data_IF_780974120901
#
_entry.id   IF_780974120901
#
_cell.length_a   1.000
_cell.length_b   1.000
_cell.length_c   1.000
_cell.angle_alpha   90.00
_cell.angle_beta   90.00
_cell.angle_gamma   90.00
#
_symmetry.space_group_name_H-M   'P 1'
#
loop_
_entity.id
_entity.type
_entity.pdbx_description
1 polymer ?
#
# COMPACT_ATOMS: atom_id res chain seq x y z
N UNK A 1 2.10 1.12 16.59
CA UNK A 1 2.42 1.18 15.52
C UNK A 1 2.56 -0.82 15.46
N UNK A 2 2.30 -0.91 13.93
CA UNK A 2 2.47 -1.89 13.60
C UNK A 2 3.27 -1.94 12.17
N UNK A 3 3.90 -3.23 11.37
CA UNK A 3 5.22 -3.29 10.85
C UNK A 3 4.09 -4.32 9.86
N UNK A 4 4.03 -3.90 8.44
CA UNK A 4 3.69 -4.44 7.63
C UNK A 4 4.34 -4.96 6.72
N UNK A 5 4.59 -6.26 6.24
CA UNK A 5 5.71 -6.91 5.77
C UNK A 5 5.18 -7.44 3.74
N UNK A 6 6.34 -6.61 2.73
CA UNK A 6 6.29 -6.55 1.63
C UNK A 6 7.07 -7.70 0.76
N UNK A 7 6.65 -7.45 -0.41
CA UNK A 7 7.60 -8.28 -0.99
C UNK A 7 8.56 -7.36 -1.94
N UNK A 8 10.15 -7.76 -1.40
CA UNK A 8 10.95 -7.05 -2.26
C UNK A 8 11.07 -6.94 -2.90
N UNK A 9 11.12 -7.64 -4.57
CA UNK A 9 11.18 -7.54 -5.21
C UNK A 9 10.10 -7.33 -6.21
N UNK A 10 9.10 -7.39 -5.81
CA UNK A 10 7.77 -7.03 -6.35
C UNK A 10 6.90 -5.70 -6.13
N UNK A 11 6.93 -4.60 -7.06
CA UNK A 11 6.68 -3.77 -7.11
C UNK A 11 6.60 -2.44 -8.15
N UNK A 12 6.19 -0.87 -7.82
CA UNK A 12 6.46 0.04 -9.14
C UNK A 12 8.27 0.73 -8.52
N UNK A 13 8.98 0.32 -9.83
CA UNK A 13 10.26 0.74 -9.77
C UNK A 13 10.59 2.12 -9.29
N UNK A 14 10.37 2.39 -8.05
CA UNK A 14 10.62 3.43 -7.38
C UNK A 14 12.55 3.62 -7.47
N UNK A 15 13.24 3.79 -8.28
CA UNK A 15 14.56 3.30 -8.27
C UNK A 15 15.70 4.47 -7.50
N UNK A 16 15.20 5.39 -7.46
CA UNK A 16 15.98 6.52 -6.63
C UNK A 16 15.23 6.57 -4.96
N UNK A 17 14.13 6.08 -4.88
CA UNK A 17 13.39 6.22 -3.27
C UNK A 17 14.35 5.64 -2.14
N UNK A 18 14.95 4.27 -3.04
CA UNK A 18 15.83 3.23 -2.42
C UNK A 18 17.33 3.78 -2.16
N UNK A 19 18.00 4.55 -3.04
CA UNK A 19 19.39 4.96 -2.75
C UNK A 19 19.42 5.20 -1.09
N UNK A 20 20.44 4.15 -0.91
CA UNK A 20 21.25 4.37 0.62
C UNK A 20 21.64 6.34 0.74
N UNK A 21 20.76 6.74 1.90
CA UNK A 21 21.45 8.06 2.45
C UNK A 21 20.61 9.39 1.06
N UNK A 22 19.96 8.82 0.66
CA UNK A 22 18.51 9.32 -0.73
C UNK A 22 17.90 10.67 1.01
N UNK A 23 18.74 12.01 1.15
CA UNK A 23 17.52 12.82 1.43
C UNK A 23 16.00 13.34 0.56
N UNK A 24 16.24 12.55 -0.33
CA UNK A 24 14.72 12.75 -1.04
C UNK A 24 13.62 12.28 -0.98
N UNK A 25 14.00 10.38 -0.34
CA UNK A 25 13.04 9.07 -0.53
C UNK A 25 11.98 9.44 0.11
N UNK A 26 11.98 10.87 1.38
CA UNK A 26 10.36 11.71 1.73
C UNK A 26 9.72 12.42 0.40
N UNK A 27 10.52 12.62 -0.66
CA UNK A 27 10.25 13.64 -1.44
C UNK A 27 9.61 13.11 -2.48
N UNK A 28 9.84 11.94 -2.65
CA UNK A 28 9.35 10.38 -3.45
C UNK A 28 8.23 10.16 -3.29
N UNK A 29 8.68 9.40 -2.45
CA UNK A 29 7.38 8.70 -1.74
C UNK A 29 6.06 10.12 -1.45
N UNK A 30 5.98 10.91 -1.07
CA UNK A 30 5.07 12.18 -1.06
C UNK A 30 4.70 12.58 -2.48
N UNK A 31 5.54 12.40 -3.43
CA UNK A 31 5.13 12.39 -4.94
C UNK A 31 4.22 11.32 -5.30
N UNK A 32 4.98 10.22 -4.94
CA UNK A 32 4.33 8.91 -5.60
C UNK A 32 2.73 8.71 -5.07
N UNK A 33 2.87 8.86 -3.06
CA UNK A 33 1.68 9.17 -2.53
C UNK A 33 0.57 10.25 -2.85
N UNK A 34 0.99 11.54 -3.41
CA UNK A 34 0.26 12.33 -3.90
C UNK A 34 0.07 12.34 -5.48
N UNK A 35 0.50 11.14 -6.54
CA UNK A 35 0.40 11.02 -7.68
C UNK A 35 -1.12 9.64 -8.05
N UNK A 36 -0.96 8.64 -6.92
CA UNK A 36 -2.13 8.07 -6.42
C UNK A 36 -3.16 8.63 -6.14
N UNK A 37 -2.92 9.72 -6.01
CA UNK A 37 -4.00 10.92 -4.95
C UNK A 37 -4.56 10.79 -3.55
N UNK A 38 -3.78 9.95 -3.12
CA UNK A 38 -3.37 10.64 -1.63
C UNK A 38 -3.11 11.82 -1.07
N UNK A 39 -3.52 12.55 -1.48
CA UNK A 39 -2.95 14.07 -1.20
C UNK A 39 -2.83 14.62 0.03
N UNK A 40 -1.83 13.79 1.18
CA UNK A 40 -1.90 14.48 2.62
C UNK A 40 -0.43 15.02 3.17
N UNK A 41 -0.62 16.42 3.33
CA UNK A 41 0.70 16.86 3.27
C UNK A 41 1.50 16.71 4.44
N UNK A 42 0.98 15.87 5.72
CA UNK A 42 1.37 15.83 6.77
C UNK A 42 1.94 14.09 7.37
N UNK A 43 2.65 13.55 5.85
CA UNK A 43 2.89 11.87 6.13
C UNK A 43 3.85 12.55 5.70
N UNK A 44 4.77 11.82 6.37
CA UNK A 44 6.18 12.27 6.09
C UNK A 44 6.86 10.61 6.23
N UNK A 45 8.02 10.09 5.04
CA UNK A 45 8.35 8.98 5.32
C UNK A 45 9.63 9.07 5.17
N UNK A 46 10.61 8.13 5.62
CA UNK A 46 11.73 7.37 5.88
C UNK A 46 12.14 6.54 5.83
N UNK A 47 13.13 6.07 4.84
CA UNK A 47 13.36 5.16 4.13
C UNK A 47 14.71 4.40 5.22
N UNK A 48 15.08 3.38 5.62
CA UNK A 48 16.15 2.93 6.15
C UNK A 48 16.45 1.50 5.65
N UNK A 49 17.55 1.43 4.32
CA UNK A 49 17.89 -0.03 3.92
C UNK A 49 16.39 -0.44 2.94
N UNK A 50 16.05 -1.65 3.41
CA UNK A 50 14.78 -2.18 2.92
C UNK A 50 13.39 -1.71 3.69
N UNK A 51 13.53 -0.95 4.77
CA UNK A 51 12.15 -0.82 5.82
C UNK A 51 12.06 0.78 5.58
N UNK A 52 10.30 1.04 4.98
CA UNK A 52 10.02 2.61 5.62
C UNK A 52 9.34 2.95 6.27
N UNK A 53 9.45 3.63 7.44
CA UNK A 53 9.33 4.14 8.16
C UNK A 53 7.68 5.17 7.75
N UNK A 54 6.69 5.18 7.95
CA UNK A 54 5.66 6.49 7.56
C UNK A 54 4.80 6.98 8.39
N UNK A 55 5.35 8.24 9.24
CA UNK A 55 4.46 9.20 10.00
C UNK A 55 3.79 10.22 9.70
N UNK A 56 2.50 10.28 10.48
CA UNK A 56 1.50 11.71 10.15
C UNK A 56 0.00 11.10 10.78
N UNK A 57 -0.22 12.12 10.08
CA UNK A 57 -1.80 12.26 10.90
C UNK A 57 -2.40 12.25 9.56
N UNK A 58 -3.85 11.15 9.54
CA UNK A 58 -4.85 11.09 8.53
C UNK A 58 -6.45 11.26 9.52
N UNK A 59 -7.27 11.65 8.43
CA UNK A 59 -8.49 11.61 8.55
C UNK A 59 -8.93 10.49 8.81
N UNK A 60 -9.01 9.37 8.45
CA UNK A 60 -9.19 8.40 8.07
C UNK A 60 -8.61 6.98 7.88
N UNK A 61 -8.91 5.71 8.82
CA UNK A 61 -8.11 4.44 8.12
C UNK A 61 -7.85 4.14 6.85
N UNK A 62 -8.93 4.46 6.22
CA UNK A 62 -8.62 3.37 4.72
C UNK A 62 -7.11 4.88 4.25
N UNK A 63 -7.12 6.09 4.39
CA UNK A 63 -6.13 6.79 3.83
C UNK A 63 -5.20 6.40 4.35
N UNK A 64 -4.89 5.71 5.82
CA UNK A 64 -3.50 5.15 6.32
C UNK A 64 -3.56 4.05 5.55
N UNK A 65 -3.91 2.74 5.54
CA UNK A 65 -4.03 1.66 4.72
C UNK A 65 -3.87 1.69 3.16
N UNK A 66 -4.10 2.87 2.46
CA UNK A 66 -3.71 3.02 0.83
C UNK A 66 -2.21 3.45 0.94
N UNK A 67 -2.15 4.87 2.19
CA UNK A 67 -0.28 5.25 2.16
C UNK A 67 0.59 3.90 2.41
N UNK A 68 0.24 3.00 3.32
CA UNK A 68 0.72 1.96 3.43
C UNK A 68 1.13 0.77 2.67
N UNK A 69 0.32 0.63 1.10
CA UNK A 69 0.30 0.42 0.30
C UNK A 69 0.93 0.94 -0.76
N UNK A 70 0.68 2.10 -0.75
CA UNK A 70 1.70 3.32 -2.10
C UNK A 70 3.19 2.66 -1.64
N UNK A 71 3.87 2.89 0.16
CA UNK A 71 4.75 2.76 0.18
C UNK A 71 5.38 1.54 0.24
N UNK A 72 4.41 0.40 0.16
CA UNK A 72 4.83 -0.95 0.53
C UNK A 72 5.21 -1.87 -0.70
N UNK A 73 4.24 -1.28 -1.79
CA UNK A 73 3.97 -1.78 -3.22
C UNK A 73 5.25 -1.14 -4.19
N UNK A 74 6.75 -0.85 -3.37
CA UNK A 74 7.66 -0.52 -4.25
C UNK A 74 8.54 -1.11 -4.34
N UNK A 75 8.70 -1.35 -5.27
CA UNK A 75 9.97 -2.47 -5.50
C UNK A 75 10.96 -2.07 -4.93
N UNK A 76 11.75 -3.02 -4.21
CA UNK A 76 13.07 -3.12 -3.37
C UNK A 76 12.20 -2.35 -1.54
N UNK A 77 10.91 -2.37 -1.06
CA UNK A 77 10.75 -2.12 0.06
C UNK A 77 10.55 -3.57 0.44
N UNK A 78 10.95 -4.37 1.90
CA UNK A 78 10.94 -5.33 2.34
C UNK A 78 9.85 -5.38 3.55
N UNK A 79 9.27 -3.91 4.36
CA UNK A 79 8.92 -3.57 5.39
C UNK A 79 8.11 -2.32 5.34
N UNK A 80 6.70 -1.88 5.46
CA UNK A 80 6.56 -0.50 6.17
C UNK A 80 5.97 -0.24 7.81
N UNK A 81 6.63 0.58 8.19
CA UNK A 81 6.43 0.69 9.62
C UNK A 81 5.45 1.99 9.43
N UNK A 82 4.11 1.46 10.19
CA UNK A 82 2.87 2.42 10.26
C UNK A 82 3.29 3.01 11.65
N UNK A 83 3.50 4.43 11.38
CA UNK A 83 3.39 5.43 12.38
C UNK A 83 2.57 6.56 12.18
N UNK A 84 1.26 6.01 11.50
CA UNK A 84 0.43 7.32 11.18
C UNK A 84 -0.69 6.94 12.16
N UNK A 85 -1.37 8.10 12.71
CA UNK A 85 -2.27 8.44 13.97
C UNK A 85 -3.64 8.71 12.64
N UNK A 86 -4.65 8.03 13.28
CA UNK A 86 -6.00 8.38 12.62
C UNK A 86 -6.62 8.91 13.66
N UNK A 87 -7.33 10.17 13.04
CA UNK A 87 -7.92 11.50 13.67
C UNK A 87 -9.71 11.41 13.62
N UNK A 88 -10.29 10.51 12.61
CA UNK A 88 -11.51 10.11 12.61
C UNK A 88 -12.00 8.88 13.22
N UNK A 89 -13.09 8.61 12.68
CA UNK A 89 -13.58 7.33 13.95
C UNK A 89 -13.38 5.75 13.56
N UNK A 90 -12.83 5.27 14.25
CA UNK A 90 -12.09 4.10 14.28
C UNK A 90 -12.85 2.83 13.56
N UNK A 91 -12.88 2.65 12.50
CA UNK A 91 -13.61 1.99 11.25
C UNK A 91 -12.80 0.38 11.56
N UNK A 92 -13.68 -0.87 10.93
CA UNK A 92 -12.80 -2.16 11.20
C UNK A 92 -11.62 -1.62 9.77
N UNK A 93 -10.13 -2.79 10.44
CA UNK A 93 -9.12 -2.36 9.39
C UNK A 93 -9.20 -3.54 8.66
N UNK A 94 -8.98 -3.10 6.96
CA UNK A 94 -9.07 -3.74 5.85
C UNK A 94 -7.94 -4.97 6.04
N UNK A 95 -8.22 -5.86 4.97
CA UNK A 95 -7.22 -7.15 5.44
C UNK A 95 -5.87 -6.26 4.14
N UNK A 96 -4.85 -7.52 4.41
CA UNK A 96 -3.92 -6.90 3.70
C UNK A 96 -3.65 -8.72 2.91
N UNK A 97 -3.80 -8.48 1.61
CA UNK A 97 -3.45 -9.76 1.08
C UNK A 97 -2.30 -9.72 0.00
N UNK A 98 -1.09 -10.42 -0.14
CA UNK A 98 -0.53 -10.52 -1.07
C UNK A 98 -0.59 -11.46 -2.53
N UNK A 99 -0.57 -11.02 -3.75
CA UNK A 99 -0.72 -11.59 -5.08
C UNK A 99 0.17 -12.59 -5.12
N UNK A 100 -0.38 -14.03 -5.23
CA UNK A 100 0.51 -14.90 -5.84
C UNK A 100 0.85 -15.27 -7.23
N UNK A 101 2.00 -15.60 -7.94
CA UNK A 101 2.25 -15.99 -9.32
C UNK A 101 1.13 -16.94 -9.36
N UNK A 102 0.26 -16.21 -10.58
CA UNK A 102 -0.80 -16.93 -11.33
C UNK A 102 -2.26 -16.45 -10.70
N UNK A 103 -2.53 -15.61 -9.51
CA UNK A 103 -3.60 -15.62 -8.74
C UNK A 103 -4.33 -14.13 -9.76
N UNK A 104 -5.49 -14.16 -9.73
CA UNK A 104 -6.57 -13.17 -10.30
C UNK A 104 -7.17 -12.29 -9.29
N UNK A 105 -8.24 -11.40 -9.86
CA UNK A 105 -8.17 -10.70 -8.26
C UNK A 105 -9.73 -11.23 -8.47
N UNK A 106 -10.69 -12.01 -8.65
CA UNK A 106 -11.58 -13.36 -8.66
C UNK A 106 -11.24 -14.19 -7.88
N UNK A 107 -9.97 -14.59 -8.26
CA UNK A 107 -9.50 -15.77 -7.35
C UNK A 107 -9.36 -15.16 -5.55
N UNK A 108 -8.65 -14.56 -5.71
CA UNK A 108 -8.31 -13.71 -4.50
C UNK A 108 -9.69 -13.57 -3.85
N UNK A 109 -10.97 -12.57 -4.23
CA UNK A 109 -12.07 -12.40 -3.88
C UNK A 109 -12.94 -14.05 -3.38
N UNK A 110 -12.41 -14.90 -4.10
CA UNK A 110 -13.35 -16.11 -4.14
C UNK A 110 -12.43 -16.82 -2.53
N UNK A 111 -11.08 -16.70 -2.26
CA UNK A 111 -10.56 -17.49 -1.08
C UNK A 111 -10.71 -16.27 -0.13
N UNK A 112 -11.33 -15.14 0.06
CA UNK A 112 -11.38 -14.23 1.06
C UNK A 112 -12.36 -14.03 1.61
N UNK A 113 -13.89 -13.60 0.24
CA UNK A 113 -14.49 -14.13 0.60
C UNK A 113 -15.85 -14.90 0.29
N UNK A 114 -15.31 -16.10 -0.15
CA UNK A 114 -15.53 -17.65 -0.47
C UNK A 114 -16.91 -16.75 -2.20
N UNK A 115 -16.69 -15.99 -2.34
CA UNK A 115 -17.06 -15.33 -4.06
C UNK A 115 -16.11 -14.48 -4.69
N UNK A 116 -16.33 -15.40 -5.56
CA UNK A 116 -15.49 -14.76 -6.98
C UNK A 116 -15.74 -13.43 -7.35
N UNK A 117 -17.27 -13.29 -7.45
CA UNK A 117 -17.67 -11.75 -7.93
C UNK A 117 -17.71 -10.94 -6.96
N UNK A 118 -16.98 -10.76 -5.69
CA UNK A 118 -16.89 -9.71 -5.21
C UNK A 118 -15.22 -8.74 -5.25
N UNK A 119 -14.93 -9.31 -6.42
CA UNK A 119 -13.48 -8.69 -7.02
C UNK A 119 -13.41 -7.39 -7.07
N UNK A 120 -14.86 -6.93 -7.37
CA UNK A 120 -15.11 -5.39 -8.24
C UNK A 120 -15.04 -4.39 -6.28
N UNK A 121 -15.41 -4.95 -5.60
CA UNK A 121 -14.97 -4.41 -3.81
C UNK A 121 -13.41 -4.24 -3.55
N UNK A 122 -13.01 -5.07 -4.20
CA UNK A 122 -11.63 -5.02 -3.98
C UNK A 122 -10.82 -4.21 -4.46
N UNK A 123 -11.30 -4.19 -5.85
CA UNK A 123 -10.78 -2.97 -7.11
C UNK A 123 -11.14 -1.62 -6.86
N UNK A 124 -12.14 -1.22 -6.45
CA UNK A 124 -12.91 -0.03 -6.16
C UNK A 124 -11.73 0.60 -4.56
N UNK A 125 -11.52 -0.93 -3.45
CA UNK A 125 -11.03 -0.53 -2.55
C UNK A 125 -9.46 0.35 -2.87
N UNK A 126 -9.03 -0.84 -3.59
CA UNK A 126 -7.49 -0.16 -3.89
C UNK A 126 -7.35 0.54 -5.26
N UNK A 127 -7.93 1.79 -5.42
CA UNK A 127 -8.24 2.57 -6.24
C UNK A 127 -8.10 3.89 -5.45
N UNK A 128 -6.77 4.68 -5.99
CA UNK A 128 -6.86 4.72 -7.38
C UNK A 128 -5.44 3.81 -7.80
N UNK A 129 -4.25 3.20 -6.69
CA UNK A 129 -3.45 2.60 -6.70
C UNK A 129 -3.18 1.48 -7.60
N UNK A 130 -4.53 0.68 -8.47
CA UNK A 130 -5.28 -0.04 -9.16
C UNK A 130 -5.99 0.37 -9.63
N UNK A 131 -5.42 0.42 -10.93
CA UNK A 131 -5.91 1.49 -12.22
C UNK A 131 -7.01 -0.11 -12.98
N UNK A 132 -6.74 -0.99 -12.91
CA UNK A 132 -7.32 -2.01 -13.50
C UNK A 132 -7.52 -3.96 -12.97
N UNK A 133 -8.69 -4.05 -13.03
CA UNK A 133 -8.73 -5.00 -12.68
C UNK A 133 -7.96 -6.26 -12.37
N UNK A 134 -6.99 -6.34 -13.91
CA UNK A 134 -6.43 -7.39 -14.86
C UNK A 134 -4.62 -6.96 -14.16
N UNK A 135 -4.45 -5.78 -13.95
CA UNK A 135 -3.21 -5.15 -13.70
C UNK A 135 -2.57 -5.36 -12.09
N UNK A 136 -2.67 -6.66 -11.65
CA UNK A 136 -1.94 -6.92 -10.76
C UNK A 136 -0.73 -7.94 -10.69
N UNK A 137 0.33 -7.65 -9.85
CA UNK A 137 0.90 -8.47 -10.50
C UNK A 137 1.79 -9.11 -8.96
N UNK A 138 2.33 -10.11 -9.14
CA UNK A 138 2.49 -11.44 -7.95
C UNK A 138 3.90 -10.70 -7.30
N UNK A 139 3.77 -10.60 -5.82
CA UNK A 139 3.96 -9.74 -4.89
C UNK A 139 3.50 -8.03 -4.49
N UNK A 140 2.56 -8.26 -5.01
CA UNK A 140 1.93 -7.03 -4.96
C UNK A 140 0.49 -7.41 -3.57
N UNK A 141 0.55 -6.53 -2.45
CA UNK A 141 -0.20 -6.37 -1.85
C UNK A 141 -1.49 -5.69 -2.32
N UNK A 142 -2.66 -5.92 -1.95
CA UNK A 142 -3.96 -5.36 -2.19
C UNK A 142 -4.84 -5.31 -0.47
N UNK A 143 -5.74 -3.98 -0.64
CA UNK A 143 -6.26 -3.78 0.32
C UNK A 143 -7.86 -4.82 0.41
N UNK A 144 -8.03 -5.37 1.06
CA UNK A 144 -9.16 -6.37 0.96
C UNK A 144 -10.33 -5.94 2.16
N UNK A 145 -11.49 -4.81 1.93
CA UNK A 145 -11.81 -4.10 2.75
C UNK A 145 -13.22 -5.70 3.67
N UNK A 146 -13.81 -5.62 4.62
CA UNK A 146 -14.29 -6.50 5.07
C UNK A 146 -16.10 -6.22 4.30
#
# INVERSE_FOLDING_TARGET
MSIFSFVKEAGEKLIDLLTPGNANASDELKKHISAVGLGNPNITATVDGDKVTVKGEVATQEEKEKIILAAGNIAGVGSVEDQITVSGPAVAAARFVVVKKGDTLSAISLAVYGNANQYNKIFEANKPLLKDVNKIYPGQTLRIPE
#
